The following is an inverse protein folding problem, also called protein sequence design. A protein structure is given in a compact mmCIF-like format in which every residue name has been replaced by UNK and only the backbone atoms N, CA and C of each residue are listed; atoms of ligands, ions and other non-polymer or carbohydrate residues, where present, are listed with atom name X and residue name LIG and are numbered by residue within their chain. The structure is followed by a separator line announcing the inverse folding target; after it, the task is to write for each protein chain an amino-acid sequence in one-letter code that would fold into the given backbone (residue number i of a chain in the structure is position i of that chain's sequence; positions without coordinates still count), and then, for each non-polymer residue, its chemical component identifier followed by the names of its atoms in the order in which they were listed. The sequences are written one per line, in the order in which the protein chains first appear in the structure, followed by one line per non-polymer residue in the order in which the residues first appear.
data_IF_848949143907
#
_entry.id   IF_848949143907
#
_cell.length_a   1.000
_cell.length_b   1.000
_cell.length_c   1.000
_cell.angle_alpha   90.00
_cell.angle_beta   90.00
_cell.angle_gamma   90.00
#
_symmetry.space_group_name_H-M   'P 1'
#
loop_
_entity.id
_entity.type
_entity.pdbx_description
1 polymer ?
#
# COMPACT_ATOMS: atom_id res chain seq x y z
N UNK A 1 -12.55 -59.65 10.07
CA UNK A 1 -13.47 -58.90 10.80
C UNK A 1 -11.58 -57.68 11.03
N UNK A 2 -10.69 -58.30 11.50
CA UNK A 2 -9.46 -57.71 12.34
C UNK A 2 -8.90 -56.56 11.72
N UNK A 3 -8.66 -56.66 10.85
CA UNK A 3 -7.93 -55.95 9.36
C UNK A 3 -8.75 -54.28 9.28
N UNK A 4 -10.25 -54.40 8.77
CA UNK A 4 -10.79 -53.42 8.34
C UNK A 4 -11.18 -52.57 9.35
N UNK A 5 -11.24 -52.64 10.81
CA UNK A 5 -11.07 -52.20 11.56
C UNK A 5 -9.74 -51.05 11.92
N UNK A 6 -8.40 -51.98 11.61
CA UNK A 6 -7.55 -50.84 11.49
C UNK A 6 -7.44 -49.58 10.65
N UNK A 7 -7.95 -50.50 9.24
CA UNK A 7 -8.09 -48.98 8.27
C UNK A 7 -8.84 -47.79 8.80
N UNK A 8 -9.84 -48.11 9.77
CA UNK A 8 -10.75 -47.26 9.97
C UNK A 8 -9.92 -46.57 10.58
N UNK A 9 -9.62 -46.76 11.65
CA UNK A 9 -8.96 -46.04 12.54
C UNK A 9 -7.90 -45.23 11.70
N UNK A 10 -6.92 -45.50 10.81
CA UNK A 10 -5.77 -45.36 10.56
C UNK A 10 -6.22 -43.87 9.47
N UNK A 11 -7.55 -43.90 8.70
CA UNK A 11 -8.36 -43.09 8.08
C UNK A 11 -9.08 -41.84 9.38
N UNK A 12 -9.23 -42.06 10.24
CA UNK A 12 -9.88 -41.15 11.09
C UNK A 12 -8.71 -40.25 11.71
N UNK A 13 -7.21 -40.97 12.11
CA UNK A 13 -6.57 -39.81 12.47
C UNK A 13 -5.85 -39.15 11.60
N UNK A 14 -5.81 -39.50 10.45
CA UNK A 14 -5.55 -38.42 8.80
C UNK A 14 -6.54 -37.02 8.36
N UNK A 15 -7.53 -37.27 9.26
CA UNK A 15 -8.28 -36.13 9.34
C UNK A 15 -8.26 -35.25 10.40
N UNK A 16 -7.38 -36.01 11.55
CA UNK A 16 -7.39 -34.77 12.65
C UNK A 16 -6.09 -33.74 12.87
N UNK A 17 -4.99 -33.48 11.36
CA UNK A 17 -4.16 -32.87 11.28
C UNK A 17 -4.35 -31.48 11.49
N UNK A 18 -3.86 -30.20 12.00
CA UNK A 18 -4.64 -29.21 12.09
C UNK A 18 -4.22 -28.49 10.53
N UNK A 19 -4.85 -28.42 9.92
CA UNK A 19 -4.24 -27.32 8.64
C UNK A 19 -3.81 -26.07 9.60
N UNK A 20 -2.56 -26.15 9.24
CA UNK A 20 -2.01 -25.06 9.87
C UNK A 20 -2.26 -23.78 8.54
N UNK A 21 -3.10 -23.08 8.99
CA UNK A 21 -3.57 -21.69 7.83
C UNK A 21 -2.09 -21.26 8.13
N UNK A 22 -1.53 -21.02 7.12
CA UNK A 22 -0.14 -19.95 7.11
C UNK A 22 -1.52 -18.82 6.51
N UNK A 23 -2.01 -18.47 7.76
CA UNK A 23 -1.79 -16.80 7.88
C UNK A 23 -0.29 -15.84 7.89
N UNK A 24 -0.32 -15.65 6.74
CA UNK A 24 0.56 -14.70 6.14
C UNK A 24 0.78 -13.69 7.21
N UNK A 25 1.24 -13.79 8.78
CA UNK A 25 1.77 -12.57 9.77
C UNK A 25 1.79 -11.71 8.72
N UNK A 26 1.61 -10.56 8.06
CA UNK A 26 1.52 -9.37 8.03
C UNK A 26 2.69 -9.00 9.20
N UNK A 27 3.96 -8.99 9.18
CA UNK A 27 4.58 -8.28 10.32
C UNK A 27 4.16 -6.69 9.91
N UNK A 28 3.18 -6.45 11.00
CA UNK A 28 2.85 -4.93 11.46
C UNK A 28 4.79 -4.53 12.01
N UNK A 29 5.15 -3.63 11.19
CA UNK A 29 6.25 -3.18 11.99
C UNK A 29 6.08 -1.97 12.44
N UNK A 30 7.09 -1.82 13.54
CA UNK A 30 6.77 -1.55 14.72
C UNK A 30 6.37 0.18 14.76
N UNK A 31 5.98 0.65 15.25
CA UNK A 31 5.17 2.01 15.53
C UNK A 31 6.58 3.23 15.35
N UNK A 32 6.44 3.79 13.95
CA UNK A 32 7.35 4.57 13.35
C UNK A 32 8.69 4.28 12.45
N UNK A 33 8.20 2.93 11.76
CA UNK A 33 9.39 2.08 10.71
C UNK A 33 7.68 2.62 9.89
N UNK A 34 8.32 2.23 8.85
CA UNK A 34 7.68 2.60 7.22
C UNK A 34 7.01 1.23 6.27
N UNK A 35 5.47 0.97 6.61
CA UNK A 35 5.74 -0.49 6.10
C UNK A 35 5.56 0.01 4.27
N UNK A 36 6.22 -1.00 3.32
CA UNK A 36 6.32 -0.96 2.49
C UNK A 36 4.90 -1.96 1.74
N UNK A 37 4.32 -0.95 1.28
CA UNK A 37 2.76 -1.57 0.18
C UNK A 37 2.71 -1.58 -0.87
N UNK A 38 3.62 -1.18 -1.38
CA UNK A 38 3.79 -1.40 -3.12
C UNK A 38 4.46 -0.28 -3.73
N UNK A 39 4.31 -0.64 -4.82
CA UNK A 39 5.04 0.39 -6.19
C UNK A 39 3.77 0.12 -7.72
N UNK A 40 3.87 1.39 -8.15
CA UNK A 40 3.42 1.24 -9.58
C UNK A 40 4.36 2.21 -10.50
N UNK A 41 3.89 1.65 -11.87
CA UNK A 41 4.56 2.54 -12.73
C UNK A 41 2.88 3.13 -13.91
N UNK A 42 3.25 4.68 -13.72
CA UNK A 42 2.40 5.35 -14.17
C UNK A 42 2.08 6.44 -15.16
N UNK A 43 0.86 7.01 -15.90
CA UNK A 43 1.52 7.80 -16.77
C UNK A 43 0.56 9.51 -16.30
N UNK A 44 -1.21 8.82 -15.84
CA UNK A 44 -1.86 9.92 -15.17
C UNK A 44 -2.20 9.55 -14.33
N UNK A 45 -2.49 8.08 -13.77
CA UNK A 45 -2.86 7.49 -12.72
C UNK A 45 -1.88 6.74 -11.91
N UNK A 46 -1.86 6.31 -10.68
CA UNK A 46 -1.64 5.07 -10.18
C UNK A 46 -2.79 3.99 -9.74
N UNK A 47 -2.41 2.81 -9.40
CA UNK A 47 -2.98 1.85 -9.06
C UNK A 47 -3.71 2.36 -7.76
N UNK A 48 -4.78 2.04 -6.63
CA UNK A 48 -4.72 1.78 -5.36
C UNK A 48 -3.94 1.11 -4.76
N UNK A 49 -3.40 1.78 -3.35
CA UNK A 49 -2.68 2.10 -2.15
C UNK A 49 -3.45 2.11 -1.33
N UNK A 50 -3.47 0.47 -0.35
CA UNK A 50 -4.30 0.65 0.80
C UNK A 50 -3.57 0.48 2.10
N UNK A 51 -4.19 2.25 2.81
CA UNK A 51 -3.28 2.22 3.83
C UNK A 51 -4.37 1.72 5.04
N UNK A 52 -3.70 1.59 6.34
CA UNK A 52 -4.54 1.62 7.50
C UNK A 52 -5.26 2.95 8.43
N UNK A 53 -4.39 4.05 7.71
CA UNK A 53 -4.14 5.30 8.57
C UNK A 53 -2.90 5.83 9.27
N UNK A 54 -2.94 7.02 9.80
CA UNK A 54 -1.74 7.40 10.34
C UNK A 54 -1.36 8.55 9.33
N UNK A 55 0.24 8.17 9.07
CA UNK A 55 0.80 8.99 8.03
C UNK A 55 1.26 8.14 6.90
N UNK A 56 0.87 8.40 5.71
CA UNK A 56 0.89 8.02 4.30
C UNK A 56 2.49 8.66 3.42
N UNK A 57 3.16 8.12 3.33
CA UNK A 57 4.33 8.42 2.17
C UNK A 57 4.62 7.71 1.07
N UNK A 58 4.71 8.84 -0.07
CA UNK A 58 5.13 8.09 -1.62
C UNK A 58 6.80 8.31 -1.35
N UNK A 59 7.31 7.76 -2.54
CA UNK A 59 8.85 7.69 -3.13
C UNK A 59 8.87 7.75 -4.45
N UNK A 60 8.95 8.82 -5.39
CA UNK A 60 9.28 8.50 -6.16
C UNK A 60 10.67 9.02 -7.06
N UNK A 61 10.83 7.87 -8.55
CA UNK A 61 12.03 7.65 -8.38
C UNK A 61 12.54 9.01 -9.53
N UNK A 62 13.47 9.29 -9.53
CA UNK A 62 14.41 10.45 -10.01
C UNK A 62 14.30 10.61 -11.18
N UNK A 63 14.08 9.49 -12.39
CA UNK A 63 13.48 10.08 -13.68
C UNK A 63 11.89 9.81 -13.70
N UNK A 64 11.04 9.85 -12.77
CA UNK A 64 9.86 10.16 -12.82
C UNK A 64 9.67 11.64 -13.45
N UNK A 65 8.60 11.93 -14.32
CA UNK A 65 8.66 13.39 -14.84
C UNK A 65 8.33 14.70 -13.53
N UNK A 66 9.12 15.32 -13.72
CA UNK A 66 8.53 16.89 -13.25
C UNK A 66 7.24 17.01 -13.35
N UNK A 67 6.76 17.58 -12.24
CA UNK A 67 5.53 17.94 -11.99
C UNK A 67 4.08 18.15 -10.69
N UNK A 68 3.38 18.85 -10.89
CA UNK A 68 2.22 18.23 -10.15
C UNK A 68 1.99 16.79 -9.82
N UNK A 69 2.18 16.04 -8.60
CA UNK A 69 1.52 14.81 -8.26
C UNK A 69 0.70 15.49 -6.72
N UNK A 70 -0.86 14.45 -7.21
CA UNK A 70 -1.94 14.87 -6.13
C UNK A 70 -2.07 13.25 -5.55
N UNK A 71 -2.36 13.40 -4.13
CA UNK A 71 -2.66 12.25 -3.74
C UNK A 71 -4.11 12.13 -3.55
N UNK A 72 -5.11 11.13 -3.84
CA UNK A 72 -6.61 11.22 -3.71
C UNK A 72 -6.88 10.19 -3.06
N UNK A 73 -8.05 10.27 -2.54
CA UNK A 73 -8.56 9.10 -2.16
C UNK A 73 -10.02 8.22 -2.68
N UNK A 74 -9.55 6.95 -3.29
CA UNK A 74 -10.70 6.94 -3.53
C UNK A 74 -12.30 6.15 -3.31
N UNK A 75 -13.31 6.87 -3.20
CA UNK A 75 -14.84 6.50 -2.95
C UNK A 75 -15.83 5.78 -3.72
N UNK A 76 -16.15 4.68 -3.08
CA UNK A 76 -16.89 3.69 -4.57
C UNK A 76 -18.28 4.36 -4.44
N UNK A 77 -18.60 5.49 -3.57
CA UNK A 77 -20.23 5.99 -3.97
C UNK A 77 -20.05 7.50 -3.77
N UNK A 78 -18.61 7.88 -3.75
CA UNK A 78 -18.91 9.29 -3.80
C UNK A 78 -17.41 9.77 -4.91
N UNK A 79 -17.58 10.78 -5.46
CA UNK A 79 -16.47 11.63 -6.07
C UNK A 79 -15.15 11.35 -5.06
N UNK A 80 -13.94 11.08 -5.50
CA UNK A 80 -12.77 10.62 -4.86
C UNK A 80 -12.41 12.15 -4.21
N UNK A 81 -12.10 11.94 -3.24
CA UNK A 81 -11.06 13.23 -2.08
C UNK A 81 -9.97 13.45 -2.59
N UNK A 82 -9.31 14.77 -3.37
CA UNK A 82 -8.06 14.93 -3.34
C UNK A 82 -7.64 15.42 -1.53
N UNK A 83 -6.42 14.79 -1.25
CA UNK A 83 -5.78 14.11 0.26
C UNK A 83 -5.05 16.01 0.05
N UNK A 84 -4.20 15.60 -1.00
CA UNK A 84 -3.46 16.92 -0.95
C UNK A 84 -2.75 16.55 -2.46
N UNK A 85 -1.92 18.35 -2.99
CA UNK A 85 -0.97 18.16 -4.02
C UNK A 85 0.42 18.35 -3.48
N UNK A 86 1.42 18.02 -3.79
CA UNK A 86 3.06 17.78 -3.88
C UNK A 86 4.09 18.30 -5.55
N UNK A 87 4.89 19.14 -5.49
CA UNK A 87 5.19 19.80 -6.67
C UNK A 87 6.71 18.87 -6.73
N UNK A 88 7.11 18.30 -7.84
CA UNK A 88 8.13 17.25 -7.74
C UNK A 88 9.10 17.61 -8.61
N UNK A 89 10.29 18.49 -8.29
CA UNK A 89 11.14 18.87 -9.58
C UNK A 89 12.38 18.05 -9.88
N UNK A 90 12.22 16.70 -9.98
CA UNK A 90 13.45 15.48 -10.41
C UNK A 90 14.59 14.93 -9.12
N UNK A 91 14.51 15.64 -8.06
CA UNK A 91 15.10 15.51 -7.24
C UNK A 91 14.82 15.84 -6.12
N UNK A 92 15.73 16.02 -4.71
CA UNK A 92 15.52 16.42 -3.95
C UNK A 92 15.19 18.06 -3.57
N UNK A 93 14.55 18.32 -2.80
CA UNK A 93 14.04 19.93 -2.86
C UNK A 93 12.60 19.65 -1.67
N UNK A 94 12.45 21.11 -1.75
CA UNK A 94 11.48 21.67 -0.69
C UNK A 94 10.14 20.51 -0.13
N UNK A 95 9.68 19.49 -1.31
CA UNK A 95 8.64 18.87 -1.07
C UNK A 95 8.89 17.26 -0.79
N UNK A 96 9.85 17.11 -1.41
CA UNK A 96 10.68 15.47 -1.44
C UNK A 96 11.76 15.29 -0.53
N UNK A 97 12.42 14.80 0.14
CA UNK A 97 13.17 14.42 1.10
C UNK A 97 13.77 13.28 0.94
N UNK A 98 14.95 12.83 1.69
CA UNK A 98 15.15 11.47 2.02
C UNK A 98 14.88 10.69 3.50
N UNK A 99 14.04 9.54 3.17
CA UNK A 99 13.76 9.01 4.10
C UNK A 99 14.30 7.85 4.62
N UNK A 100 14.82 7.69 5.58
CA UNK A 100 16.19 6.52 6.16
C UNK A 100 17.10 6.22 4.23
N UNK A 101 16.78 5.37 3.91
CA UNK A 101 17.66 4.70 2.83
C UNK A 101 16.87 5.96 1.26
N UNK A 102 15.58 5.60 1.56
CA UNK A 102 14.61 6.25 0.54
C UNK A 102 14.64 7.62 -0.54
N UNK A 103 15.22 7.82 -1.48
CA UNK A 103 15.19 8.72 -1.96
C UNK A 103 14.10 9.68 -2.29
N UNK A 104 13.98 10.97 -2.28
CA UNK A 104 12.66 11.79 -2.96
C UNK A 104 11.39 11.27 -2.39
N UNK A 105 11.30 11.07 -1.14
CA UNK A 105 10.23 10.96 -0.44
C UNK A 105 9.47 11.80 -0.05
N UNK A 106 7.93 12.02 -0.15
CA UNK A 106 6.95 12.51 0.48
C UNK A 106 5.78 12.25 1.64
N UNK A 107 5.85 13.13 2.42
CA UNK A 107 4.99 12.07 3.54
C UNK A 107 3.55 13.27 3.54
N UNK A 108 2.35 12.56 3.69
CA UNK A 108 0.82 12.96 3.74
C UNK A 108 0.63 12.38 5.28
N UNK A 109 0.61 13.95 6.43
CA UNK A 109 0.40 13.56 7.42
C UNK A 109 -0.96 13.14 7.80
N UNK A 110 -1.42 12.51 9.13
CA UNK A 110 -2.77 12.60 9.57
C UNK A 110 -3.84 12.15 8.72
N UNK A 111 -3.51 11.27 7.66
CA UNK A 111 -4.77 10.47 7.10
C UNK A 111 -5.45 9.59 7.74
N UNK A 112 -5.70 9.70 8.86
CA UNK A 112 -6.89 8.88 9.48
C UNK A 112 -8.16 9.18 8.88
N UNK A 113 -8.33 10.28 8.79
CA UNK A 113 -9.93 10.96 8.77
C UNK A 113 -10.39 10.07 7.21
N UNK A 114 -9.41 9.41 6.32
CA UNK A 114 -10.12 8.86 5.12
C UNK A 114 -9.90 7.33 5.48
N UNK A 115 -9.94 6.95 6.39
CA UNK A 115 -10.25 5.39 6.56
C UNK A 115 -11.63 5.17 7.42
N UNK A 116 -12.34 5.30 6.07
CA UNK A 116 -14.08 5.16 6.18
C UNK A 116 -14.64 3.86 5.50
N UNK A 117 -14.28 3.12 4.89
CA UNK A 117 -14.89 1.75 4.14
C UNK A 117 -15.24 0.63 5.23
N UNK A 118 -15.89 -0.07 5.02
CA UNK A 118 -15.88 -1.16 5.52
C UNK A 118 -14.77 -2.34 6.71
N UNK A 119 -14.08 -2.00 5.07
CA UNK A 119 -12.72 -3.19 5.41
C UNK A 119 -11.31 -2.18 6.37
N UNK A 120 -11.78 -1.00 7.00
CA UNK A 120 -10.98 -0.70 7.91
C UNK A 120 -10.04 0.15 7.22
N UNK A 121 -9.96 0.43 5.91
CA UNK A 121 -8.33 0.88 5.03
C UNK A 121 -9.14 2.36 4.31
N UNK A 122 -7.85 3.08 3.99
CA UNK A 122 -8.51 4.06 2.74
C UNK A 122 -7.84 3.70 1.40
N UNK A 123 -8.30 3.83 0.52
CA UNK A 123 -8.03 3.61 -1.17
C UNK A 123 -7.12 4.45 -1.65
N UNK A 124 -5.62 4.73 -1.47
CA UNK A 124 -5.01 5.78 -1.94
C UNK A 124 -4.64 5.67 -3.54
N UNK A 125 -4.84 6.64 -4.24
CA UNK A 125 -3.58 6.80 -5.50
C UNK A 125 -2.94 8.26 -5.60
N UNK A 126 -2.00 7.84 -6.72
CA UNK A 126 -1.64 9.30 -7.12
C UNK A 126 -1.74 9.28 -8.59
N UNK A 127 -2.10 10.46 -8.74
CA UNK A 127 -2.61 11.43 -9.77
C UNK A 127 -1.28 12.19 -10.50
N UNK A 128 -1.50 12.77 -11.83
CA UNK A 128 -0.60 13.79 -12.27
C UNK A 128 -1.47 14.38 -13.05
N UNK A 129 -1.02 15.98 -13.44
CA UNK A 129 -1.55 16.61 -13.92
C UNK A 129 -1.11 17.08 -15.43
N UNK A 130 0.03 16.15 -15.79
CA UNK A 130 0.25 15.65 -17.46
C UNK A 130 0.54 14.37 -17.44
N UNK A 131 0.48 13.88 -18.77
CA UNK A 131 0.55 12.49 -18.95
C UNK A 131 2.03 12.18 -20.02
N UNK A 132 2.71 13.48 -19.69
CA UNK A 132 3.95 13.16 -20.51
C UNK A 132 5.17 12.53 -19.68
N UNK A 133 5.19 11.09 -20.30
CA UNK A 133 6.66 9.96 -19.79
C UNK A 133 5.88 9.12 -18.70
N UNK A 134 6.33 8.12 -17.57
CA UNK A 134 5.76 7.71 -16.91
C UNK A 134 6.18 7.82 -15.48
N UNK A 135 5.78 7.91 -14.62
CA UNK A 135 6.59 7.88 -13.08
C UNK A 135 6.27 6.66 -12.46
N UNK A 136 7.41 6.42 -11.52
CA UNK A 136 7.67 5.25 -10.72
C UNK A 136 6.92 5.86 -9.36
N UNK A 137 6.12 5.41 -8.85
CA UNK A 137 5.81 5.68 -7.50
C UNK A 137 6.08 4.12 -6.42
N UNK A 138 6.33 4.33 -5.22
CA UNK A 138 6.63 3.48 -3.86
C UNK A 138 5.21 3.92 -2.98
N UNK A 139 4.51 3.29 -2.77
CA UNK A 139 4.12 3.92 -1.38
C UNK A 139 4.59 3.01 0.09
N UNK A 140 4.08 3.85 1.02
CA UNK A 140 4.48 3.01 2.59
C UNK A 140 3.58 3.42 3.30
N UNK A 141 3.12 3.11 4.38
CA UNK A 141 2.35 3.23 5.45
C UNK A 141 2.97 3.39 6.86
#
# INVERSE_FOLDING_TARGET
MKKFKMVIIALVVALLVPSSAFASSMETLGSGEWDYIGYDYFRTQSKNFYSGGGDFMICLDSSSPKGNYYLFEEDPYSRDDKVAGVYFNGGSGDNFYKVGNLPHCHIFRDIGGFVDGTNDRAEFYVSRSTDTGEALVGAYD
#
